data_IF_537379564239
#
_entry.id   IF_537379564239
#
_cell.length_a   1.000
_cell.length_b   1.000
_cell.length_c   1.000
_cell.angle_alpha   90.00
_cell.angle_beta   90.00
_cell.angle_gamma   90.00
#
_symmetry.space_group_name_H-M   'P 1'
#
loop_
_entity.id
_entity.type
_entity.pdbx_description
1 polymer ?
#
# COMPACT_ATOMS: atom_id res chain seq x y z
N UNK A 1 -5.30 -16.81 18.22
CA UNK A 1 -5.91 -16.06 17.11
C UNK A 1 -6.22 -14.58 16.81
N UNK A 2 -5.17 -14.19 17.27
CA UNK A 2 -4.92 -12.83 17.26
C UNK A 2 -5.23 -12.09 15.81
N UNK A 3 -6.35 -11.09 15.63
CA UNK A 3 -6.23 -10.43 14.17
C UNK A 3 -5.72 -9.30 13.68
N UNK A 4 -4.55 -9.72 13.00
CA UNK A 4 -3.58 -8.20 12.47
C UNK A 4 -4.84 -7.12 12.04
N UNK A 5 -5.29 -6.49 12.71
CA UNK A 5 -5.64 -4.88 12.15
C UNK A 5 -4.34 -3.96 11.47
N UNK A 6 -4.95 -4.00 10.04
CA UNK A 6 -4.25 -3.78 9.24
C UNK A 6 -4.20 -1.68 9.67
N UNK A 7 -3.40 -0.98 10.18
CA UNK A 7 -3.27 0.19 10.35
C UNK A 7 -2.99 1.24 8.85
N UNK A 8 -4.09 2.07 8.59
CA UNK A 8 -3.72 2.65 7.43
C UNK A 8 -3.55 4.18 8.01
N UNK A 9 -2.41 4.46 7.90
CA UNK A 9 -1.98 5.97 8.31
C UNK A 9 -2.84 6.81 7.35
N UNK A 10 -3.64 7.60 7.53
CA UNK A 10 -4.35 8.96 6.55
C UNK A 10 -3.96 9.91 6.65
N UNK A 11 -2.72 10.46 7.43
CA UNK A 11 -1.96 11.93 7.32
C UNK A 11 -0.73 11.83 7.53
N UNK A 12 0.21 12.23 7.11
CA UNK A 12 1.61 12.39 7.38
C UNK A 12 0.82 14.63 7.17
N UNK A 13 0.70 14.82 8.47
CA UNK A 13 0.99 16.31 8.70
C UNK A 13 2.48 16.60 8.87
N UNK A 14 3.47 16.57 7.72
CA UNK A 14 4.44 16.92 8.15
C UNK A 14 4.67 18.28 7.56
N UNK A 15 4.23 19.50 8.93
CA UNK A 15 4.41 20.81 9.12
C UNK A 15 5.86 21.05 8.99
N UNK A 16 6.13 21.64 7.70
CA UNK A 16 7.49 22.53 7.66
C UNK A 16 8.44 22.98 8.28
N UNK A 17 7.80 23.43 9.55
CA UNK A 17 8.26 24.81 10.15
C UNK A 17 9.38 24.76 11.39
N UNK A 18 10.20 23.62 11.49
CA UNK A 18 10.78 23.15 12.43
C UNK A 18 12.53 22.64 12.26
N UNK A 19 12.96 22.91 10.73
CA UNK A 19 14.48 22.55 11.02
C UNK A 19 15.09 23.65 10.71
N UNK A 20 15.14 24.50 11.65
CA UNK A 20 16.63 25.46 11.75
C UNK A 20 18.05 24.46 11.94
N UNK A 21 18.03 24.03 10.87
CA UNK A 21 19.98 23.94 10.89
C UNK A 21 20.71 24.66 11.79
N UNK A 22 21.77 24.52 12.79
CA UNK A 22 22.46 25.04 13.37
C UNK A 22 23.63 25.66 12.21
N UNK A 23 23.70 26.53 11.30
CA UNK A 23 24.48 26.86 10.71
C UNK A 23 26.23 27.29 11.12
N UNK A 24 27.04 25.79 10.95
CA UNK A 24 28.54 26.04 11.19
C UNK A 24 29.49 26.73 10.13
N UNK A 25 29.38 27.77 11.14
CA UNK A 25 30.35 29.05 10.38
C UNK A 25 31.74 28.63 10.20
N UNK A 26 32.12 28.44 8.90
CA UNK A 26 33.62 27.58 8.58
C UNK A 26 34.44 29.46 8.96
N UNK A 27 35.19 29.30 9.74
CA UNK A 27 36.56 30.11 10.05
C UNK A 27 37.56 29.16 9.64
N UNK A 28 38.12 29.35 8.75
CA UNK A 28 39.82 29.26 8.51
C UNK A 28 40.55 30.36 9.55
N UNK A 29 41.26 29.61 10.69
CA UNK A 29 41.70 30.72 11.28
C UNK A 29 43.04 29.72 11.82
N UNK A 30 44.10 30.43 10.74
CA UNK A 30 45.65 29.62 11.01
C UNK A 30 46.29 30.43 11.73
N UNK A 31 46.67 30.14 13.06
CA UNK A 31 47.27 30.62 14.19
C UNK A 31 48.29 29.60 14.53
N UNK A 32 49.50 29.93 14.16
CA UNK A 32 51.13 28.71 14.63
C UNK A 32 51.05 28.95 16.27
N UNK A 33 51.37 28.35 17.16
CA UNK A 33 51.86 27.88 18.39
C UNK A 33 52.03 26.97 18.66
N UNK A 34 53.67 26.27 19.04
CA UNK A 34 54.02 25.52 19.27
C UNK A 34 53.50 24.36 20.38
N UNK A 35 54.33 23.12 20.71
CA UNK A 35 53.71 22.37 20.93
C UNK A 35 53.85 21.88 22.66
N UNK A 36 53.25 21.71 23.41
CA UNK A 36 52.93 20.77 24.55
C UNK A 36 51.82 20.59 24.99
N UNK A 37 51.92 18.83 26.05
CA UNK A 37 49.58 18.86 26.87
C UNK A 37 48.96 18.11 25.35
N UNK A 38 49.34 16.89 24.81
CA UNK A 38 47.90 15.75 25.25
C UNK A 38 47.26 15.43 25.94
N UNK A 39 46.15 15.92 26.26
CA UNK A 39 45.18 15.58 27.59
C UNK A 39 44.11 14.72 26.36
N UNK A 40 43.86 13.22 26.92
CA UNK A 40 42.61 12.85 25.86
C UNK A 40 42.15 13.09 27.24
N UNK A 41 41.08 13.77 25.72
CA UNK A 41 39.43 14.10 26.43
C UNK A 41 38.76 12.37 25.77
N UNK A 42 38.41 11.79 26.75
CA UNK A 42 37.02 10.22 26.43
C UNK A 42 36.10 11.32 26.40
N UNK A 43 35.36 10.54 25.66
CA UNK A 43 33.94 11.02 25.29
C UNK A 43 33.25 10.36 26.51
N UNK A 44 32.86 11.50 27.41
CA UNK A 44 32.11 10.83 28.92
C UNK A 44 30.42 10.18 28.50
N UNK A 45 30.28 9.25 28.00
CA UNK A 45 29.64 7.96 28.32
C UNK A 45 28.09 7.94 29.14
N UNK A 46 27.45 8.81 29.00
CA UNK A 46 26.45 9.18 30.18
C UNK A 46 25.49 7.80 30.00
N UNK A 47 25.65 7.08 31.21
CA UNK A 47 24.56 6.06 31.33
C UNK A 47 23.43 6.28 31.75
N UNK A 48 22.37 6.37 30.94
CA UNK A 48 21.02 6.33 31.65
C UNK A 48 20.58 5.71 32.51
N UNK A 49 19.99 5.70 33.61
CA UNK A 49 19.41 4.75 34.35
C UNK A 49 18.55 4.04 33.78
N UNK A 50 18.37 2.82 34.30
CA UNK A 50 17.78 1.87 33.91
C UNK A 50 16.46 1.88 34.89
N UNK A 51 15.31 2.30 34.11
CA UNK A 51 13.85 2.56 34.79
C UNK A 51 12.81 1.63 33.59
N UNK A 52 12.07 0.89 33.95
CA UNK A 52 11.13 0.54 33.03
C UNK A 52 9.96 1.27 32.64
N UNK A 53 10.24 2.70 31.41
CA UNK A 53 9.71 3.53 31.39
C UNK A 53 8.94 3.54 30.29
N UNK A 54 7.78 3.44 30.07
CA UNK A 54 6.87 3.76 29.17
C UNK A 54 6.96 3.61 27.48
N UNK A 55 7.80 2.01 26.90
CA UNK A 55 7.84 2.55 25.73
C UNK A 55 7.04 2.81 24.49
N UNK A 56 6.83 4.40 24.71
CA UNK A 56 5.97 5.00 23.42
C UNK A 56 6.93 4.82 22.28
N UNK A 57 5.66 4.76 21.12
CA UNK A 57 6.54 5.11 19.33
C UNK A 57 7.45 6.28 19.27
N UNK A 58 6.90 7.68 20.27
CA UNK A 58 7.38 8.77 20.04
C UNK A 58 9.07 8.51 20.42
N UNK A 59 9.13 7.75 21.60
CA UNK A 59 10.29 8.00 22.65
C UNK A 59 11.22 7.10 22.03
N UNK A 60 10.70 5.93 21.29
CA UNK A 60 11.64 4.92 20.24
C UNK A 60 12.56 5.95 19.21
N UNK A 61 11.39 6.52 18.65
CA UNK A 61 11.75 7.44 17.49
C UNK A 61 13.02 8.25 17.88
N UNK A 62 12.61 8.92 19.28
CA UNK A 62 13.49 10.21 19.35
C UNK A 62 14.87 9.93 20.09
N UNK A 63 14.93 8.62 20.95
CA UNK A 63 16.28 7.93 20.54
C UNK A 63 16.94 7.12 19.61
N UNK A 64 16.02 6.68 18.36
CA UNK A 64 16.58 6.11 17.37
C UNK A 64 17.48 7.43 16.49
N UNK A 65 16.77 8.80 16.82
CA UNK A 65 17.20 10.15 15.95
C UNK A 65 18.54 10.28 16.76
N UNK A 66 18.62 10.60 18.09
CA UNK A 66 19.26 10.96 18.97
C UNK A 66 20.78 10.06 18.56
N UNK A 67 20.45 8.72 18.63
CA UNK A 67 21.83 7.42 18.27
C UNK A 67 22.58 7.75 17.08
N UNK A 68 21.44 8.05 15.85
CA UNK A 68 22.12 8.71 14.65
C UNK A 68 22.79 10.02 14.77
N UNK A 69 22.56 10.84 15.13
CA UNK A 69 23.04 12.10 15.24
C UNK A 69 24.15 11.66 16.19
N UNK A 70 24.69 11.11 17.40
CA UNK A 70 25.26 10.66 17.94
C UNK A 70 26.63 9.84 17.29
N UNK A 71 26.33 9.24 16.31
CA UNK A 71 27.65 8.63 15.41
C UNK A 71 28.22 9.75 14.42
N UNK A 72 29.41 9.74 14.94
CA UNK A 72 30.56 10.14 14.80
C UNK A 72 30.88 10.20 13.01
N UNK A 73 30.23 9.50 12.20
CA UNK A 73 30.52 9.15 11.08
C UNK A 73 29.26 9.87 9.89
N UNK A 74 28.43 10.83 10.72
CA UNK A 74 27.51 11.92 10.02
C UNK A 74 26.39 11.30 8.39
N UNK A 75 27.02 10.18 8.28
CA UNK A 75 26.62 9.50 6.76
C UNK A 75 26.17 8.19 7.23
N UNK A 76 24.93 8.06 7.89
CA UNK A 76 24.17 6.80 8.00
C UNK A 76 23.50 6.50 6.70
N UNK A 77 22.98 7.95 6.34
CA UNK A 77 21.37 7.89 5.11
C UNK A 77 21.81 8.09 3.55
N UNK A 78 22.71 8.76 3.04
CA UNK A 78 23.24 8.84 1.89
C UNK A 78 24.84 7.62 1.10
N UNK A 79 24.94 6.63 1.04
CA UNK A 79 25.50 6.10 0.28
C UNK A 79 25.82 7.10 -1.03
N UNK A 80 27.34 7.26 -0.91
CA UNK A 80 27.58 8.28 -2.33
C UNK A 80 27.35 7.68 -3.72
N UNK A 81 27.87 6.37 -3.46
CA UNK A 81 27.81 5.63 -4.55
C UNK A 81 26.10 5.80 -5.06
N UNK A 82 26.33 6.20 -6.18
CA UNK A 82 24.90 5.84 -7.14
C UNK A 82 24.46 4.57 -6.75
N UNK A 83 23.56 3.69 -6.19
CA UNK A 83 22.57 2.71 -6.61
C UNK A 83 21.99 2.47 -8.14
N UNK A 84 23.25 1.64 -8.26
CA UNK A 84 23.39 1.25 -10.39
C UNK A 84 21.90 0.01 -10.28
N UNK A 85 21.57 -0.20 -11.25
CA UNK A 85 21.01 -1.51 -11.69
C UNK A 85 22.07 -3.07 -11.25
N UNK A 86 23.00 -3.01 -11.07
CA UNK A 86 23.94 -3.90 -11.25
C UNK A 86 24.42 -4.29 -9.65
N UNK A 87 24.22 -3.36 -8.89
CA UNK A 87 23.69 -3.77 -7.23
C UNK A 87 23.02 -4.13 -6.52
N UNK A 88 23.13 -5.73 -6.38
CA UNK A 88 21.49 -6.34 -5.75
C UNK A 88 21.51 -5.44 -4.00
N UNK A 89 20.29 -5.52 -4.14
CA UNK A 89 19.93 -4.66 -2.79
C UNK A 89 20.44 -5.75 -1.57
N UNK A 90 21.03 -5.20 -0.55
CA UNK A 90 21.58 -5.84 0.46
C UNK A 90 20.57 -5.92 1.05
N UNK A 91 20.52 -7.89 1.46
CA UNK A 91 19.46 -8.47 1.95
C UNK A 91 19.33 -7.48 3.62
N UNK A 92 18.57 -6.91 4.44
CA UNK A 92 19.06 -5.81 5.34
C UNK A 92 18.53 -6.76 6.51
N UNK A 93 18.07 -8.44 6.65
CA UNK A 93 18.44 -9.13 7.40
C UNK A 93 18.71 -10.17 7.24
N UNK A 94 19.57 -10.59 8.05
CA UNK A 94 19.92 -11.91 8.06
C UNK A 94 19.32 -13.14 8.66
N UNK A 95 18.93 -14.22 8.10
CA UNK A 95 18.43 -15.20 8.40
C UNK A 95 19.00 -15.74 9.74
N UNK A 96 18.55 -16.29 11.06
CA UNK A 96 18.38 -17.51 11.63
C UNK A 96 19.52 -18.19 11.23
N UNK A 97 20.59 -18.93 11.01
CA UNK A 97 21.04 -19.98 10.61
C UNK A 97 20.89 -20.94 11.73
N UNK A 98 19.74 -21.81 12.11
CA UNK A 98 19.57 -22.27 13.37
C UNK A 98 19.87 -23.56 13.14
N UNK A 99 20.99 -24.17 13.36
CA UNK A 99 21.17 -25.37 13.31
C UNK A 99 20.70 -26.57 14.58
N UNK A 100 19.22 -26.16 14.40
CA UNK A 100 18.04 -27.52 14.73
C UNK A 100 18.44 -28.49 14.68
N UNK A 101 18.41 -29.79 15.60
CA UNK A 101 18.20 -31.26 14.92
C UNK A 101 17.07 -31.29 14.28
N UNK A 102 16.86 -31.86 13.58
CA UNK A 102 15.73 -32.28 12.39
C UNK A 102 14.89 -33.34 12.94
N UNK A 103 13.82 -32.96 12.89
CA UNK A 103 12.63 -34.06 13.86
C UNK A 103 12.67 -35.35 12.79
N UNK A 104 12.45 -35.99 13.84
CA UNK A 104 12.14 -37.50 13.28
C UNK A 104 10.97 -37.66 13.03
N UNK A 105 10.65 -37.47 11.82
CA UNK A 105 9.34 -38.28 11.33
C UNK A 105 8.77 -39.53 11.22
N UNK A 106 9.77 -40.22 11.19
CA UNK A 106 9.54 -42.06 11.43
C UNK A 106 8.67 -42.07 12.52
N UNK A 107 8.83 -41.39 13.33
CA UNK A 107 8.05 -41.59 15.25
C UNK A 107 6.65 -41.88 14.67
N UNK A 108 5.88 -41.02 13.88
CA UNK A 108 5.00 -40.67 13.04
C UNK A 108 4.44 -42.37 12.69
N UNK A 109 5.13 -43.53 12.08
CA UNK A 109 4.87 -44.54 11.39
C UNK A 109 4.98 -45.01 12.41
N UNK A 110 4.05 -45.42 13.74
CA UNK A 110 3.78 -46.28 14.99
C UNK A 110 3.33 -47.47 14.21
N UNK A 111 4.15 -48.52 14.02
CA UNK A 111 4.15 -50.20 13.64
C UNK A 111 2.90 -50.30 14.00
N UNK A 112 1.85 -50.69 13.28
CA UNK A 112 0.88 -51.49 13.88
C UNK A 112 1.09 -53.18 15.07
N UNK A 113 2.21 -53.62 14.82
CA UNK A 113 2.75 -54.59 15.65
C UNK A 113 2.37 -54.39 16.91
N UNK A 114 1.70 -54.78 17.96
CA UNK A 114 1.36 -55.04 19.34
C UNK A 114 2.87 -55.39 20.43
N UNK A 115 3.22 -56.59 19.11
CA UNK A 115 4.41 -56.71 20.03
C UNK A 115 5.93 -55.99 20.66
N UNK A 116 6.18 -54.71 19.90
CA UNK A 116 6.64 -53.71 19.62
C UNK A 116 6.17 -53.01 21.41
N UNK A 117 5.26 -52.77 21.77
CA UNK A 117 5.20 -52.81 22.96
C UNK A 117 4.81 -53.25 24.31
N UNK A 118 5.30 -54.71 23.93
CA UNK A 118 5.47 -55.68 25.63
C UNK A 118 6.47 -54.94 26.49
N UNK A 119 5.93 -53.72 27.42
CA UNK A 119 6.46 -53.60 28.78
C UNK A 119 6.10 -51.82 28.58
N UNK A 120 5.84 -51.68 30.26
CA UNK A 120 6.06 -50.23 30.45
C UNK A 120 7.07 -50.02 30.44
N UNK A 121 8.32 -50.35 30.46
CA UNK A 121 9.45 -49.35 30.29
C UNK A 121 10.07 -49.11 28.92
N UNK A 122 9.71 -49.70 27.79
CA UNK A 122 9.64 -49.42 26.63
C UNK A 122 8.38 -48.76 26.12
N UNK A 123 7.18 -48.52 26.16
CA UNK A 123 6.32 -47.46 26.78
C UNK A 123 7.10 -46.09 26.86
N UNK A 124 7.58 -45.90 28.23
CA UNK A 124 7.81 -44.90 28.51
C UNK A 124 8.88 -44.01 27.57
N UNK A 125 9.70 -44.92 27.57
CA UNK A 125 10.79 -44.19 26.60
C UNK A 125 10.13 -44.32 24.94
N UNK A 126 9.68 -45.14 23.77
CA UNK A 126 8.80 -44.55 23.23
C UNK A 126 8.48 -43.12 23.40
N UNK A 127 7.49 -42.76 24.79
CA UNK A 127 6.84 -41.60 24.86
C UNK A 127 8.22 -40.63 25.62
N UNK A 128 9.46 -40.99 25.97
CA UNK A 128 10.41 -39.64 25.83
C UNK A 128 10.83 -39.67 24.65
N UNK A 129 11.09 -40.47 23.75
CA UNK A 129 11.57 -40.21 22.24
C UNK A 129 10.63 -39.21 21.70
N UNK A 130 9.29 -39.65 21.65
CA UNK A 130 8.13 -38.57 20.72
C UNK A 130 7.98 -37.12 21.55
N UNK A 131 8.53 -37.24 22.48
CA UNK A 131 7.86 -36.02 23.58
C UNK A 131 9.09 -34.85 23.36
N UNK A 132 10.60 -35.40 23.17
CA UNK A 132 11.84 -34.85 22.40
C UNK A 132 11.66 -34.65 21.24
N UNK A 133 10.90 -35.42 20.67
CA UNK A 133 10.70 -35.41 18.86
C UNK A 133 9.97 -33.84 18.86
N UNK A 134 8.96 -34.20 19.35
CA UNK A 134 7.51 -32.85 19.43
C UNK A 134 8.11 -31.03 19.78
N UNK A 135 9.17 -31.88 20.87
CA UNK A 135 9.81 -29.96 21.30
C UNK A 135 10.77 -29.46 20.17
N UNK A 136 11.21 -30.62 19.55
CA UNK A 136 12.23 -30.27 18.09
C UNK A 136 11.47 -29.78 17.26
N UNK A 137 10.09 -30.32 16.70
CA UNK A 137 9.78 -30.05 15.56
C UNK A 137 9.05 -28.25 16.01
N UNK A 138 8.59 -28.23 17.43
CA UNK A 138 7.97 -27.19 17.62
C UNK A 138 9.10 -25.87 17.54
N UNK A 139 10.57 -26.18 18.18
CA UNK A 139 11.38 -25.26 17.73
C UNK A 139 11.83 -24.74 16.55
N UNK A 140 11.78 -25.49 15.61
CA UNK A 140 11.39 -25.77 14.17
C UNK A 140 10.73 -25.28 13.49
N UNK A 141 9.19 -25.08 14.19
CA UNK A 141 8.25 -23.88 13.83
C UNK A 141 8.46 -22.86 14.39
N UNK A 142 8.74 -22.34 15.80
CA UNK A 142 9.15 -21.15 16.13
C UNK A 142 10.25 -20.37 15.54
N UNK A 143 11.32 -21.10 15.05
CA UNK A 143 12.09 -20.52 13.95
C UNK A 143 11.74 -20.11 12.71
N UNK A 144 11.01 -20.85 12.20
CA UNK A 144 10.15 -20.67 10.60
C UNK A 144 9.43 -18.99 10.61
N UNK A 145 7.97 -19.50 12.10
CA UNK A 145 7.21 -18.07 12.11
C UNK A 145 8.68 -16.79 12.05
N UNK A 146 9.06 -16.78 12.95
CA UNK A 146 10.79 -15.89 12.88
C UNK A 146 11.15 -15.91 11.72
N UNK A 147 11.42 -16.26 10.63
CA UNK A 147 12.07 -16.33 9.74
C UNK A 147 10.77 -15.69 8.41
N UNK A 148 9.49 -16.41 8.71
CA UNK A 148 8.74 -15.47 8.00
C UNK A 148 8.50 -14.05 8.15
N UNK A 149 8.41 -13.74 9.39
CA UNK A 149 7.84 -12.49 9.88
C UNK A 149 9.36 -11.71 8.98
N UNK A 150 10.31 -11.92 9.51
CA UNK A 150 11.52 -11.03 8.44
C UNK A 150 11.49 -11.13 6.96
N UNK A 151 10.99 -12.79 6.19
CA UNK A 151 10.96 -12.26 5.04
C UNK A 151 9.55 -11.09 4.80
N UNK A 152 8.39 -11.27 5.19
CA UNK A 152 6.90 -10.31 5.03
C UNK A 152 8.09 -8.88 5.10
N UNK A 153 8.75 -8.79 6.09
CA UNK A 153 9.18 -7.37 6.38
C UNK A 153 10.43 -6.91 5.52
N UNK A 154 10.81 -7.90 4.62
CA UNK A 154 11.87 -7.60 3.79
C UNK A 154 11.29 -7.32 2.77
N UNK A 155 10.05 -8.00 2.74
CA UNK A 155 9.44 -7.86 0.89
C UNK A 155 8.50 -6.73 0.83
N UNK A 156 8.38 -5.81 1.93
CA UNK A 156 7.66 -4.62 2.11
C UNK A 156 8.66 -3.35 2.55
N UNK A 157 10.05 -3.70 2.88
CA UNK A 157 11.43 -2.55 2.93
C UNK A 157 11.49 -2.46 1.12
N UNK A 158 11.15 -3.44 0.47
CA UNK A 158 12.13 -3.61 -0.55
C UNK A 158 11.05 -2.98 -2.00
N UNK A 159 10.06 -3.42 -1.70
CA UNK A 159 8.50 -2.49 -1.81
C UNK A 159 8.36 -0.92 -2.13
N UNK A 160 9.06 -0.36 -0.97
CA UNK A 160 9.02 1.00 -0.76
C UNK A 160 9.86 1.58 -1.07
N UNK A 161 10.99 1.07 -1.59
CA UNK A 161 12.45 1.14 -1.86
C UNK A 161 12.10 1.51 -3.70
N UNK A 162 11.49 0.19 -4.10
CA UNK A 162 10.87 0.15 -5.58
C UNK A 162 10.25 1.05 -5.47
N UNK A 163 8.54 1.80 -5.17
CA UNK A 163 7.99 2.63 -5.29
C UNK A 163 8.79 4.15 -5.28
N UNK A 164 10.01 4.38 -4.24
CA UNK A 164 11.05 5.48 -4.29
C UNK A 164 11.72 5.39 -5.37
N UNK A 165 12.21 4.61 -6.16
CA UNK A 165 13.03 4.87 -7.26
C UNK A 165 12.44 4.95 -8.21
N UNK A 166 11.33 4.67 -8.51
CA UNK A 166 10.31 4.45 -9.53
C UNK A 166 9.80 6.25 -9.67
N UNK A 167 9.33 6.70 -8.47
CA UNK A 167 8.98 8.12 -8.48
C UNK A 167 10.29 9.03 -8.88
N UNK A 168 11.75 8.76 -8.07
CA UNK A 168 13.15 9.59 -8.90
C UNK A 168 12.79 9.17 -10.35
N UNK A 169 12.83 8.53 -10.96
CA UNK A 169 12.59 8.25 -12.45
C UNK A 169 11.68 8.99 -12.89
N UNK A 170 10.50 8.77 -12.44
CA UNK A 170 9.86 9.45 -13.23
C UNK A 170 9.66 10.80 -12.94
N UNK A 171 9.95 11.52 -11.62
CA UNK A 171 10.35 12.72 -11.85
C UNK A 171 11.42 13.45 -12.67
N UNK A 172 12.89 12.79 -12.76
CA UNK A 172 13.26 13.11 -14.18
C UNK A 172 12.78 12.86 -15.12
N UNK A 173 11.79 12.10 -15.54
CA UNK A 173 11.72 12.00 -16.89
C UNK A 173 10.74 13.16 -17.01
N UNK A 174 9.82 13.59 -16.03
CA UNK A 174 8.47 14.39 -16.31
C UNK A 174 9.82 15.91 -16.47
N UNK A 175 11.02 15.90 -15.49
CA UNK A 175 11.65 17.45 -15.78
C UNK A 175 12.42 16.83 -17.00
N UNK A 176 13.18 16.22 -17.48
CA UNK A 176 13.44 15.87 -19.11
C UNK A 176 12.18 16.70 -20.18
N UNK A 177 11.01 16.17 -19.93
CA UNK A 177 9.99 16.21 -20.61
C UNK A 177 9.10 17.68 -20.40
N UNK A 178 9.51 18.54 -19.20
CA UNK A 178 9.44 19.87 -18.98
C UNK A 178 10.28 20.46 -19.97
N UNK A 179 11.88 20.24 -19.13
CA UNK A 179 13.15 20.90 -20.50
C UNK A 179 13.55 20.88 -21.43
N UNK A 180 12.76 19.82 -22.53
CA UNK A 180 12.65 19.39 -23.82
C UNK A 180 11.27 20.02 -24.05
N UNK A 181 11.20 21.32 -24.11
CA UNK A 181 10.40 22.06 -24.74
C UNK A 181 10.15 21.57 -25.69
N UNK A 182 9.50 20.67 -26.70
CA UNK A 182 9.75 19.41 -27.44
C UNK A 182 8.15 20.22 -28.23
N UNK A 183 8.45 21.05 -28.80
CA UNK A 183 8.05 21.83 -29.97
C UNK A 183 9.17 21.41 -31.52
N UNK A 184 9.24 20.47 -31.45
CA UNK A 184 9.48 19.88 -32.51
C UNK A 184 9.09 19.96 -33.64
N UNK A 185 9.39 20.65 -34.49
CA UNK A 185 8.86 21.52 -35.93
C UNK A 185 8.27 20.18 -36.54
N UNK A 186 7.37 19.86 -37.00
CA UNK A 186 6.98 18.97 -37.33
C UNK A 186 7.72 18.50 -39.36
N UNK A 187 8.38 17.02 -39.16
CA UNK A 187 9.42 16.49 -40.16
C UNK A 187 10.61 16.79 -39.66
N UNK A 188 10.84 16.80 -38.85
CA UNK A 188 12.72 16.61 -38.89
C UNK A 188 13.22 16.03 -39.86
N UNK A 189 12.89 15.51 -41.31
CA UNK A 189 13.23 14.52 -41.65
C UNK A 189 14.02 14.93 -43.21
N UNK A 190 13.59 16.51 -43.45
CA UNK A 190 14.08 16.26 -44.65
C UNK A 190 13.98 17.85 -45.24
N UNK A 191 15.28 18.24 -44.63
CA UNK A 191 15.99 19.11 -45.36
C UNK A 191 15.30 21.12 -45.68
N UNK A 192 14.61 21.06 -44.76
CA UNK A 192 13.32 21.83 -45.68
C UNK A 192 13.69 23.12 -45.28
N UNK A 193 13.79 24.00 -45.79
CA UNK A 193 13.88 25.27 -45.58
C UNK A 193 12.43 26.24 -45.00
N UNK A 194 12.55 25.86 -43.35
CA UNK A 194 11.24 26.63 -43.00
C UNK A 194 11.16 28.06 -43.08
N UNK A 195 10.67 28.67 -43.60
CA UNK A 195 10.37 30.35 -43.35
C UNK A 195 9.44 30.72 -42.11
N UNK A 196 9.75 31.56 -41.41
CA UNK A 196 9.53 32.04 -40.22
C UNK A 196 7.83 32.31 -39.79
N UNK A 197 7.00 32.92 -40.87
CA UNK A 197 5.89 32.64 -40.82
C UNK A 197 5.48 31.13 -41.01
N UNK A 198 6.39 29.95 -41.59
CA UNK A 198 5.80 28.61 -41.61
C UNK A 198 6.33 27.80 -39.80
N UNK A 199 7.35 28.45 -39.14
CA UNK A 199 7.57 28.64 -37.99
C UNK A 199 6.23 29.06 -37.14
N UNK A 200 6.00 30.19 -36.89
CA UNK A 200 4.76 30.93 -36.43
C UNK A 200 3.48 30.10 -36.12
N UNK A 201 3.18 29.64 -37.69
CA UNK A 201 1.51 28.96 -37.60
C UNK A 201 1.99 27.70 -36.67
N UNK A 202 2.97 26.54 -37.34
CA UNK A 202 3.03 25.55 -36.84
C UNK A 202 3.17 25.62 -35.00
N UNK A 203 3.87 26.69 -34.45
CA UNK A 203 3.36 26.98 -33.06
C UNK A 203 1.98 27.85 -32.99
N UNK A 204 1.48 28.30 -33.69
CA UNK A 204 -0.30 28.64 -32.86
C UNK A 204 -1.05 26.98 -33.18
N UNK A 205 -0.77 26.44 -34.08
CA UNK A 205 -1.05 25.19 -34.42
C UNK A 205 -1.24 24.12 -33.36
N UNK A 206 0.33 24.25 -32.77
CA UNK A 206 0.41 23.60 -31.56
C UNK A 206 -0.26 23.90 -30.25
N UNK A 207 -0.32 24.98 -30.24
CA UNK A 207 -0.82 25.56 -29.12
C UNK A 207 -2.53 24.96 -28.70
N UNK A 208 -3.00 25.67 -29.94
CA UNK A 208 -4.52 25.26 -30.12
C UNK A 208 -5.06 23.36 -29.96
N UNK A 209 -3.93 22.75 -30.19
CA UNK A 209 -4.17 21.40 -30.38
C UNK A 209 -4.09 21.08 -28.69
N UNK A 210 -3.08 21.34 -28.32
CA UNK A 210 -3.17 21.53 -26.91
C UNK A 210 -4.00 22.26 -25.80
N UNK A 211 -4.55 23.13 -26.44
CA UNK A 211 -5.66 23.51 -25.31
C UNK A 211 -7.02 22.62 -26.19
N UNK A 212 -7.19 22.06 -27.20
CA UNK A 212 -8.28 21.07 -27.43
C UNK A 212 -7.92 20.06 -26.52
N UNK A 213 -6.89 19.02 -26.67
CA UNK A 213 -6.72 17.88 -25.82
C UNK A 213 -7.29 18.33 -24.33
N UNK A 214 -6.64 19.12 -24.04
CA UNK A 214 -7.09 20.04 -22.77
C UNK A 214 -8.13 20.26 -22.39
N UNK A 215 -9.00 20.66 -22.78
CA UNK A 215 -10.59 20.81 -23.08
C UNK A 215 -11.14 19.88 -23.20
N UNK A 216 -11.10 18.65 -24.03
CA UNK A 216 -11.33 17.45 -23.81
C UNK A 216 -11.25 16.20 -23.03
N UNK A 217 -9.27 16.35 -22.55
CA UNK A 217 -9.49 15.72 -21.09
C UNK A 217 -10.12 16.23 -20.15
N UNK A 218 -10.48 17.69 -19.82
CA UNK A 218 -11.33 18.32 -19.09
C UNK A 218 -12.67 18.00 -19.03
N UNK A 219 -13.32 17.60 -20.08
CA UNK A 219 -14.81 17.23 -20.30
C UNK A 219 -14.92 16.09 -19.78
N UNK A 220 -14.07 14.96 -20.21
CA UNK A 220 -13.79 13.38 -19.35
C UNK A 220 -13.90 13.24 -18.58
N UNK A 221 -12.80 14.28 -17.70
CA UNK A 221 -12.85 14.39 -15.78
C UNK A 221 -14.60 14.56 -15.70
N UNK A 222 -15.00 15.59 -15.89
CA UNK A 222 -16.47 15.83 -15.54
C UNK A 222 -17.37 14.99 -16.10
N UNK A 223 -17.50 14.39 -16.98
CA UNK A 223 -18.38 13.06 -17.58
C UNK A 223 -18.04 12.01 -16.43
N UNK A 224 -16.64 11.59 -16.18
CA UNK A 224 -16.16 10.58 -14.93
C UNK A 224 -16.83 11.02 -13.80
N UNK A 225 -16.69 12.38 -12.92
CA UNK A 225 -16.91 12.63 -11.89
C UNK A 225 -18.84 12.69 -11.99
N UNK A 226 -19.45 13.01 -12.97
CA UNK A 226 -21.05 13.02 -13.10
C UNK A 226 -21.42 11.51 -12.96
N UNK A 227 -21.00 10.63 -13.90
CA UNK A 227 -21.20 9.29 -13.40
C UNK A 227 -20.93 8.39 -12.00
N UNK A 228 -19.50 9.10 -11.40
CA UNK A 228 -19.14 8.88 -10.31
C UNK A 228 -20.31 9.33 -9.14
N UNK A 229 -20.54 10.76 -8.79
CA UNK A 229 -22.03 11.15 -8.52
C UNK A 229 -23.06 10.03 -8.51
N UNK A 230 -23.40 10.16 -9.65
CA UNK A 230 -24.85 9.05 -9.63
C UNK A 230 -25.10 7.97 -9.10
N UNK A 231 -23.64 6.98 -9.43
CA UNK A 231 -23.48 5.74 -8.99
C UNK A 231 -23.35 5.53 -7.58
N UNK A 232 -23.08 6.89 -6.43
CA UNK A 232 -22.95 7.16 -5.43
C UNK A 232 -24.09 7.02 -5.03
N UNK A 233 -25.27 8.12 -5.38
CA UNK A 233 -26.63 8.39 -5.01
C UNK A 233 -27.50 7.29 -5.13
N UNK A 234 -27.52 6.42 -6.28
CA UNK A 234 -28.30 5.03 -6.62
C UNK A 234 -28.09 4.16 -5.57
N UNK A 235 -26.19 3.96 -4.96
CA UNK A 235 -26.42 3.06 -4.02
C UNK A 235 -26.80 3.10 -2.74
N UNK A 236 -26.20 4.81 -2.43
CA UNK A 236 -27.03 5.20 -1.02
C UNK A 236 -28.44 5.16 -1.06
N UNK A 237 -29.22 5.66 -1.87
CA UNK A 237 -30.85 5.07 -1.96
C UNK A 237 -30.96 3.53 -2.10
N UNK A 238 -30.26 3.01 -2.72
CA UNK A 238 -30.36 1.25 -2.43
C UNK A 238 -29.80 0.48 -1.18
N UNK A 239 -29.38 1.31 -0.29
CA UNK A 239 -28.32 1.15 0.91
C UNK A 239 -30.01 1.26 1.89
N UNK A 240 -30.66 2.69 1.77
CA UNK A 240 -31.69 3.43 2.18
C UNK A 240 -33.31 2.16 1.94
N UNK A 241 -33.37 1.51 0.78
CA UNK A 241 -34.38 0.63 0.49
C UNK A 241 -34.23 -0.47 1.38
N UNK A 242 -33.24 -1.21 1.20
CA UNK A 242 -32.31 -2.65 1.70
C UNK A 242 -33.04 -2.18 3.40
N UNK A 243 -32.35 -1.05 3.91
CA UNK A 243 -33.08 -0.74 5.67
C UNK A 243 -34.45 -1.17 5.87
N UNK A 244 -35.17 -0.18 5.05
CA UNK A 244 -36.62 -0.12 5.11
C UNK A 244 -37.39 -1.07 5.12
N UNK A 245 -37.00 -2.23 3.73
CA UNK A 245 -37.10 -3.63 3.51
C UNK A 245 -37.36 -4.06 4.50
N UNK A 246 -35.89 -4.30 5.22
CA UNK A 246 -35.48 -5.19 6.78
C UNK A 246 -36.15 -5.02 7.66
N UNK A 247 -36.62 -3.73 7.95
CA UNK A 247 -37.65 -3.21 9.27
C UNK A 247 -38.97 -3.30 8.78
N UNK A 248 -39.23 -3.31 7.37
CA UNK A 248 -41.02 -3.79 7.43
C UNK A 248 -41.19 -5.62 7.41
N UNK A 249 -39.67 -6.39 6.91
CA UNK A 249 -39.70 -8.06 7.02
C UNK A 249 -39.83 -8.50 8.33
N UNK A 250 -39.17 -7.46 9.83
CA UNK A 250 -38.93 -7.80 11.04
C UNK A 250 -40.55 -7.22 11.76
N UNK A 251 -40.97 -6.27 11.15
CA UNK A 251 -42.27 -5.93 11.82
C UNK A 251 -43.43 -6.71 11.17
N UNK A 252 -43.50 -7.95 9.92
CA UNK A 252 -44.20 -7.87 9.25
C UNK A 252 -44.42 -9.66 10.40
N UNK A 253 -43.11 -9.98 10.01
CA UNK A 253 -42.69 -11.13 11.27
C UNK A 253 -43.17 -10.98 12.55
N UNK A 254 -43.24 -10.13 13.21
CA UNK A 254 -43.60 -9.82 14.63
C UNK A 254 -45.56 -10.28 14.69
N UNK A 255 -45.89 -9.12 13.11
CA UNK A 255 -47.33 -9.29 13.09
C UNK A 255 -48.00 -10.87 13.19
N UNK A 256 -47.24 -11.53 11.89
CA UNK A 256 -47.87 -13.17 11.66
C UNK A 256 -47.52 -14.07 12.85
N UNK A 257 -46.42 -13.30 13.63
CA UNK A 257 -46.33 -14.05 15.13
C UNK A 257 -47.89 -14.22 15.82
N UNK A 258 -47.95 -12.41 15.95
CA UNK A 258 -49.11 -12.17 17.50
C UNK A 258 -50.51 -13.38 16.20
N UNK A 259 -50.37 -12.99 15.20
CA UNK A 259 -51.71 -13.45 14.40
C UNK A 259 -51.81 -15.47 14.63
N UNK A 260 -50.53 -15.73 14.59
CA UNK A 260 -50.38 -17.11 14.85
C UNK A 260 -50.71 -17.31 16.43
N UNK A 261 -50.57 -16.75 17.22
CA UNK A 261 -50.61 -16.80 19.00
C UNK A 261 -52.11 -16.56 19.03
N UNK A 262 -53.28 -15.83 18.48
CA UNK A 262 -54.76 -15.73 18.19
C UNK A 262 -55.38 -17.22 17.82
N UNK A 263 -54.40 -17.56 16.69
CA UNK A 263 -55.37 -19.03 16.02
C UNK A 263 -55.34 -18.44 14.89
N UNK A 264 -55.10 -17.58 14.02
CA UNK A 264 -55.45 -17.54 12.44
C UNK A 264 -54.44 -18.50 11.51
N UNK A 265 -55.29 -18.94 11.10
CA UNK A 265 -54.85 -20.36 9.73
C UNK A 265 -53.92 -19.65 9.04
N UNK A 266 -52.73 -20.52 8.37
CA UNK A 266 -51.57 -19.91 7.53
C UNK A 266 -52.08 -19.62 6.45
N UNK A 267 -53.08 -19.49 5.76
CA UNK A 267 -53.39 -19.03 4.72
C UNK A 267 -54.89 -17.72 4.65
N UNK A 268 -54.32 -17.23 5.72
CA UNK A 268 -54.93 -15.94 6.15
C UNK A 268 -53.85 -15.03 6.50
N UNK A 269 -52.55 -15.34 6.69
CA UNK A 269 -51.90 -14.20 6.90
C UNK A 269 -51.66 -13.29 5.85
N UNK A 270 -51.09 -12.31 6.68
CA UNK A 270 -50.70 -11.06 5.42
C UNK A 270 -49.19 -11.84 4.45
N UNK A 271 -49.44 -11.59 3.19
CA UNK A 271 -48.20 -11.57 1.98
C UNK A 271 -47.20 -10.75 2.56
N UNK A 272 -46.52 -11.19 2.06
CA UNK A 272 -44.74 -10.89 2.44
C UNK A 272 -44.84 -9.44 1.73
N UNK A 273 -44.19 -8.66 2.49
CA UNK A 273 -43.47 -7.15 1.22
C UNK A 273 -43.08 -7.64 0.33
N UNK A 274 -42.54 -7.03 -0.92
CA UNK A 274 -42.46 -7.05 -2.35
C UNK A 274 -41.30 -6.54 -2.07
N UNK A 275 -40.08 -6.57 -2.52
CA UNK A 275 -38.83 -5.82 -2.68
C UNK A 275 -38.72 -5.25 -3.72
N UNK A 276 -38.40 -4.32 -4.26
CA UNK A 276 -37.92 -3.48 -5.18
C UNK A 276 -36.91 -3.97 -5.78
N UNK A 277 -36.81 -3.74 -7.02
CA UNK A 277 -35.13 -4.36 -7.75
C UNK A 277 -34.83 -3.21 -7.83
N UNK A 278 -33.35 -3.24 -7.96
CA UNK A 278 -31.97 -2.50 -8.42
C UNK A 278 -32.39 -1.97 -9.87
N UNK A 279 -32.78 -2.36 -10.74
CA UNK A 279 -32.98 -2.09 -12.49
C UNK A 279 -34.21 -0.78 -11.93
N UNK A 280 -35.27 -1.50 -11.20
CA UNK A 280 -36.31 -0.46 -11.35
C UNK A 280 -35.94 1.17 -10.19
N UNK A 281 -35.21 1.00 -9.47
CA UNK A 281 -34.43 2.22 -8.98
C UNK A 281 -33.58 3.20 -9.75
N UNK A 282 -32.76 2.18 -10.67
CA UNK A 282 -31.99 2.91 -11.32
C UNK A 282 -32.60 3.69 -12.76
N UNK A 283 -34.17 3.29 -13.06
CA UNK A 283 -35.11 3.61 -13.95
C UNK A 283 -35.58 5.41 -13.08
N UNK A 284 -36.22 4.76 -12.01
CA UNK A 284 -36.77 6.21 -11.26
C UNK A 284 -35.50 7.34 -11.23
N UNK A 285 -34.43 7.03 -10.90
CA UNK A 285 -33.23 7.91 -10.74
C UNK A 285 -32.60 8.70 -11.67
N UNK A 286 -32.56 8.17 -12.88
CA UNK A 286 -32.13 8.30 -14.29
C UNK A 286 -33.49 9.71 -14.64
N UNK A 287 -34.63 9.16 -14.90
CA UNK A 287 -35.99 9.88 -14.57
C UNK A 287 -35.89 11.10 -13.92
N UNK A 288 -35.52 10.78 -13.10
CA UNK A 288 -35.41 11.91 -11.89
C UNK A 288 -34.58 13.38 -12.03
N UNK A 289 -33.23 12.59 -12.92
CA UNK A 289 -32.00 13.12 -13.45
C UNK A 289 -32.68 14.16 -14.83
N UNK A 290 -32.84 13.04 -15.38
CA UNK A 290 -33.29 13.74 -17.11
C UNK A 290 -34.28 14.64 -16.83
N UNK A 291 -35.24 14.74 -15.69
CA UNK A 291 -36.84 15.72 -15.63
C UNK A 291 -36.26 17.40 -15.29
N UNK A 292 -34.86 17.22 -14.47
CA UNK A 292 -33.82 18.41 -14.58
C UNK A 292 -33.37 18.62 -15.33
N UNK A 293 -32.82 18.40 -16.13
CA UNK A 293 -31.93 18.77 -16.93
C UNK A 293 -32.41 19.08 -18.61
N UNK A 294 -33.04 20.13 -18.81
CA UNK A 294 -33.06 20.55 -20.05
C UNK A 294 -32.52 20.11 -21.28
N UNK A 295 -32.89 19.35 -22.24
CA UNK A 295 -32.52 19.20 -23.50
C UNK A 295 -30.90 19.17 -23.88
N UNK A 296 -29.97 18.42 -23.57
CA UNK A 296 -28.27 18.22 -24.59
C UNK A 296 -28.38 16.84 -25.33
N UNK A 297 -29.43 17.00 -26.48
CA UNK A 297 -29.51 16.22 -27.09
C UNK A 297 -27.88 15.85 -27.87
N UNK A 298 -27.81 14.16 -27.97
CA UNK A 298 -26.19 14.29 -28.10
C UNK A 298 -25.23 12.97 -27.86
N UNK A 299 -25.28 12.10 -28.72
CA UNK A 299 -24.54 10.92 -28.58
C UNK A 299 -24.08 9.87 -27.35
N UNK A 300 -25.58 9.12 -27.90
CA UNK A 300 -25.46 7.69 -27.27
C UNK A 300 -24.45 6.79 -27.96
N UNK A 301 -22.96 6.88 -27.96
CA UNK A 301 -22.15 6.19 -28.27
C UNK A 301 -22.21 5.45 -27.32
N UNK A 302 -22.31 3.72 -27.32
CA UNK A 302 -22.35 2.56 -26.52
C UNK A 302 -21.16 2.57 -26.20
N UNK A 303 -20.57 2.22 -24.64
CA UNK A 303 -19.11 2.02 -24.09
C UNK A 303 -18.77 0.44 -24.46
N UNK A 304 -18.72 0.18 -26.33
CA UNK A 304 -17.86 -1.35 -25.84
C UNK A 304 -16.37 -1.10 -24.98
N UNK A 305 -17.17 -2.25 -24.05
CA UNK A 305 -15.42 -2.21 -23.21
C UNK A 305 -14.42 -3.00 -24.22
N UNK A 306 -13.74 -1.95 -24.89
CA UNK A 306 -12.05 -2.12 -25.58
C UNK A 306 -11.44 -2.15 -24.77
N UNK A 307 -10.93 -3.41 -23.62
CA UNK A 307 -9.83 -4.20 -23.12
C UNK A 307 -8.79 -3.54 -24.06
N UNK A 308 -8.27 -1.93 -24.25
CA UNK A 308 -7.22 -2.50 -25.02
C UNK A 308 -6.08 -2.26 -23.82
N UNK A 309 -5.74 -3.99 -23.79
CA UNK A 309 -4.29 -4.29 -22.91
C UNK A 309 -3.56 -3.44 -23.32
N UNK A 310 -2.71 -2.85 -23.08
CA UNK A 310 -1.31 -1.75 -23.38
C UNK A 310 0.10 -2.79 -23.53
N UNK A 311 0.06 -3.52 -24.71
CA UNK A 311 0.71 -4.34 -25.51
C UNK A 311 1.79 -2.88 -25.82
N UNK A 312 2.64 -3.50 -24.77
CA UNK A 312 4.48 -2.68 -25.11
C UNK A 312 4.90 -2.96 -25.80
N UNK A 313 4.85 -2.22 -26.98
CA UNK A 313 5.47 -2.65 -28.37
C UNK A 313 6.94 -2.72 -28.23
N UNK A 314 7.37 -4.04 -28.15
CA UNK A 314 9.15 -4.19 -27.75
C UNK A 314 9.93 -4.18 -29.38
N UNK A 315 9.84 -2.77 -29.40
CA UNK A 315 10.59 -2.35 -30.89
C UNK A 315 12.34 -2.85 -30.88
N UNK A 316 12.76 -4.03 -31.08
CA UNK A 316 13.89 -4.46 -30.67
C UNK A 316 14.29 -4.11 -32.31
N UNK A 317 15.64 -3.05 -32.28
CA UNK A 317 17.10 -3.19 -32.60
C UNK A 317 17.51 -3.88 -32.53
#
# INVERSE_FOLDING_TARGET
MKSFRTYWPTNFDLSPSHQQTPTTSSSNFTLDIAPEFQTLLTPHRRQFPDTPVDDTPSKRMRITAANLAATSSGSFLVSKSPYNSQTPFPRLLDRTIVNLPRPDWSLTRISADPDQYNGKEAMGHAIGKLTMNLKNAKDHHDVFCENQEIFAAQTVIQDMTLAKMSRVVYEQEEEKKLRKSTFALPDPGYGRIWTDEAIAQAMRDHRDNEARKKAEKDLGAKKRETKRSQKAEIERRWKEIKETHRNELEAHKECCKKLREDGMRVKDLPPKPKHISRKDLTSQVLEEIEGEAVVSEGDDETDEESNSGDSDDSDSM
#
